data_IF_868129103027
#
_entry.id   IF_868129103027
#
_cell.length_a   1.000
_cell.length_b   1.000
_cell.length_c   1.000
_cell.angle_alpha   90.00
_cell.angle_beta   90.00
_cell.angle_gamma   90.00
#
_symmetry.space_group_name_H-M   'P 1'
#
loop_
_entity.id
_entity.type
_entity.pdbx_description
1 polymer ?
#
# COMPACT_ATOMS: atom_id res chain seq x y z
N UNK A 1 -15.16 44.40 -31.36
CA UNK A 1 -15.46 44.48 -30.15
C UNK A 1 -14.44 44.06 -28.97
N UNK A 2 -14.08 44.74 -28.42
CA UNK A 2 -13.02 45.05 -27.44
C UNK A 2 -13.91 44.73 -26.12
N UNK A 3 -13.98 43.51 -24.98
CA UNK A 3 -14.37 44.03 -24.21
C UNK A 3 -13.33 43.37 -22.84
N UNK A 4 -12.45 44.54 -22.62
CA UNK A 4 -11.40 44.44 -21.48
C UNK A 4 -12.31 44.56 -20.17
N UNK A 5 -12.56 43.37 -19.81
CA UNK A 5 -13.10 42.64 -17.93
C UNK A 5 -11.95 44.31 -17.65
N UNK A 6 -12.39 45.10 -17.15
CA UNK A 6 -11.36 45.89 -15.89
C UNK A 6 -12.00 44.97 -14.40
N UNK A 7 -10.38 44.22 -13.81
CA UNK A 7 -10.66 43.53 -13.12
C UNK A 7 -9.26 44.86 -12.26
N UNK A 8 -9.43 45.81 -11.51
CA UNK A 8 -8.94 46.76 -10.40
C UNK A 8 -9.77 46.01 -9.46
N UNK A 9 -9.07 44.61 -9.28
CA UNK A 9 -8.60 44.00 -7.39
C UNK A 9 -7.63 45.45 -6.75
N UNK A 10 -8.36 46.09 -5.81
CA UNK A 10 -7.63 47.10 -5.09
C UNK A 10 -6.63 45.84 -4.14
N UNK A 11 -5.27 46.07 -4.48
CA UNK A 11 -4.81 45.51 -3.46
C UNK A 11 -4.69 46.31 -2.06
N UNK A 12 -5.52 45.80 -1.02
CA UNK A 12 -5.69 45.98 0.25
C UNK A 12 -4.75 45.75 0.95
N UNK A 13 -3.30 46.50 1.04
CA UNK A 13 -2.52 46.20 2.21
C UNK A 13 -3.11 46.70 3.56
N UNK A 14 -2.61 46.12 4.12
CA UNK A 14 -2.52 46.58 5.96
C UNK A 14 -3.84 45.21 6.73
N UNK A 15 -2.85 44.13 6.71
CA UNK A 15 -3.42 43.55 8.26
C UNK A 15 -2.34 43.17 8.92
N UNK A 16 -0.95 43.27 8.67
CA UNK A 16 -0.08 42.61 9.56
C UNK A 16 -0.80 43.02 11.09
N UNK A 17 -1.44 41.86 11.85
CA UNK A 17 -1.53 42.34 13.05
C UNK A 17 -0.62 41.82 13.85
N UNK A 18 -0.15 42.76 14.52
CA UNK A 18 0.77 42.70 15.80
C UNK A 18 0.78 41.31 16.83
N UNK A 19 2.67 41.05 16.44
CA UNK A 19 3.00 39.91 17.40
C UNK A 19 2.64 38.96 17.63
N UNK A 20 2.80 37.75 16.83
CA UNK A 20 3.36 36.61 17.55
C UNK A 20 4.63 36.62 17.99
N UNK A 21 4.53 36.57 19.66
CA UNK A 21 5.51 35.67 20.28
C UNK A 21 6.49 34.84 19.44
N UNK A 22 7.91 34.90 18.84
CA UNK A 22 8.48 33.99 17.99
C UNK A 22 8.77 32.85 19.49
N UNK A 23 8.74 31.99 19.21
CA UNK A 23 8.90 30.36 20.24
C UNK A 23 10.39 30.07 20.10
N UNK A 24 10.84 29.90 20.44
CA UNK A 24 12.42 29.48 20.67
C UNK A 24 12.66 28.40 21.78
N UNK A 25 13.19 27.30 21.72
CA UNK A 25 13.53 26.55 22.97
C UNK A 25 14.59 27.64 23.40
N UNK A 26 15.27 26.50 24.64
CA UNK A 26 16.26 26.68 25.51
C UNK A 26 17.58 26.46 24.69
N UNK A 27 17.82 25.94 23.62
CA UNK A 27 18.86 26.10 22.67
C UNK A 27 19.28 27.33 22.04
N UNK A 28 18.21 28.02 21.64
CA UNK A 28 17.62 28.92 20.72
C UNK A 28 17.02 28.76 19.64
N UNK A 29 16.46 27.55 19.17
CA UNK A 29 16.15 26.94 17.78
C UNK A 29 14.77 27.52 18.06
N UNK A 30 14.34 28.25 16.56
CA UNK A 30 13.09 28.52 16.04
C UNK A 30 12.34 27.32 16.52
N UNK A 31 10.86 27.43 16.85
CA UNK A 31 10.03 26.89 17.09
C UNK A 31 8.75 27.10 16.14
N UNK A 32 7.96 26.61 16.20
CA UNK A 32 6.47 26.55 15.48
C UNK A 32 5.90 27.70 16.02
N UNK A 33 5.46 28.63 15.11
CA UNK A 33 4.72 30.07 15.31
C UNK A 33 3.65 29.85 16.81
N UNK A 34 3.44 31.17 17.28
CA UNK A 34 2.87 30.44 18.71
C UNK A 34 1.54 30.26 18.25
N UNK A 35 0.51 30.42 17.19
CA UNK A 35 -0.69 30.20 16.54
C UNK A 35 -0.60 28.92 16.28
N UNK A 36 0.17 28.60 15.67
CA UNK A 36 0.42 26.73 14.86
C UNK A 36 0.41 25.90 15.70
N UNK A 37 1.36 26.40 17.33
CA UNK A 37 1.51 25.59 18.00
C UNK A 37 -0.03 25.44 18.78
N UNK A 38 -0.52 26.51 18.76
CA UNK A 38 -1.90 25.98 20.15
C UNK A 38 -2.55 25.51 19.18
N UNK A 39 -3.27 25.59 17.65
CA UNK A 39 -3.67 24.50 16.78
C UNK A 39 -3.52 22.83 17.00
N UNK A 40 -1.98 22.91 16.89
CA UNK A 40 -1.54 21.18 16.88
C UNK A 40 -1.57 20.60 18.47
N UNK A 41 -1.55 21.81 19.24
CA UNK A 41 -0.81 21.45 20.30
C UNK A 41 -1.51 21.82 21.68
N UNK A 42 -2.78 22.24 21.27
CA UNK A 42 -3.75 22.53 22.48
C UNK A 42 -4.20 21.79 23.77
N UNK A 43 -3.99 20.76 23.52
CA UNK A 43 -4.32 19.65 24.48
C UNK A 43 -2.86 19.20 25.86
N UNK A 44 -1.53 20.06 25.21
CA UNK A 44 -0.34 19.46 25.66
C UNK A 44 0.46 21.27 25.68
N UNK A 45 0.43 21.19 27.05
CA UNK A 45 1.23 22.82 27.89
C UNK A 45 2.02 22.87 27.15
N UNK A 46 3.11 23.83 27.41
CA UNK A 46 3.90 23.97 27.21
C UNK A 46 5.34 23.66 27.38
N UNK A 47 6.39 22.69 26.85
CA UNK A 47 7.09 21.99 27.15
C UNK A 47 7.95 22.32 28.40
N UNK A 48 8.33 21.20 29.36
CA UNK A 48 9.17 21.27 30.35
C UNK A 48 10.31 20.97 29.96
N UNK A 49 11.32 21.49 30.04
CA UNK A 49 13.01 20.95 30.12
C UNK A 49 13.56 21.07 31.22
N UNK A 50 14.12 19.64 31.16
CA UNK A 50 15.14 19.32 32.26
C UNK A 50 16.46 19.92 31.85
N UNK A 51 17.06 20.85 32.77
CA UNK A 51 18.39 21.42 32.80
C UNK A 51 20.05 20.87 32.50
N UNK A 52 19.38 19.67 32.92
CA UNK A 52 20.85 18.23 32.51
C UNK A 52 20.59 17.64 31.20
N UNK A 53 19.25 18.42 30.63
CA UNK A 53 18.99 17.58 29.23
C UNK A 53 19.95 18.77 28.74
N UNK A 54 19.10 20.03 28.72
CA UNK A 54 19.73 21.37 28.04
C UNK A 54 21.52 21.36 28.26
N UNK A 55 22.10 21.00 29.39
CA UNK A 55 23.28 21.05 29.33
C UNK A 55 24.11 20.39 28.71
N UNK A 56 23.68 19.08 28.76
CA UNK A 56 23.89 17.66 27.69
C UNK A 56 23.56 18.05 26.07
N UNK A 57 22.75 18.75 26.05
CA UNK A 57 22.43 19.36 24.20
C UNK A 57 23.30 20.07 24.03
N UNK A 58 24.09 21.51 25.04
CA UNK A 58 24.67 22.20 25.01
C UNK A 58 26.57 21.53 24.95
N UNK A 59 26.84 20.38 25.65
CA UNK A 59 28.06 20.18 25.35
C UNK A 59 27.88 18.93 24.25
N UNK A 60 27.09 18.28 23.89
CA UNK A 60 27.39 17.88 22.45
C UNK A 60 27.33 18.91 20.97
N UNK A 61 27.08 19.55 21.23
CA UNK A 61 26.77 20.78 20.57
C UNK A 61 28.14 21.03 20.35
N UNK A 62 28.55 21.64 21.25
CA UNK A 62 30.04 22.18 21.21
C UNK A 62 31.31 20.83 20.84
N UNK A 63 30.51 19.98 21.01
CA UNK A 63 32.08 18.72 20.61
C UNK A 63 31.90 18.64 19.08
N UNK A 64 30.93 18.92 18.43
CA UNK A 64 30.78 19.22 17.00
C UNK A 64 30.94 20.45 16.05
N UNK A 65 31.19 21.05 17.41
CA UNK A 65 31.60 23.27 16.58
C UNK A 65 30.11 23.68 15.83
N UNK A 66 29.04 22.90 16.85
CA UNK A 66 27.49 23.25 16.08
C UNK A 66 27.09 24.35 17.59
N UNK A 67 26.33 25.23 17.05
CA UNK A 67 26.09 26.32 18.12
C UNK A 67 26.34 27.45 18.70
N UNK A 68 27.53 27.93 18.04
CA UNK A 68 28.33 29.13 17.75
C UNK A 68 28.27 30.29 17.27
N UNK A 69 27.38 30.24 16.56
CA UNK A 69 26.86 31.05 15.69
C UNK A 69 25.48 31.29 15.73
N UNK A 70 24.44 32.72 15.54
CA UNK A 70 22.98 32.67 15.83
C UNK A 70 22.56 32.35 14.61
N UNK A 71 22.17 30.97 14.31
CA UNK A 71 21.24 30.63 13.33
C UNK A 71 20.08 31.92 12.83
N UNK A 72 20.29 31.64 11.34
CA UNK A 72 19.02 32.70 10.45
C UNK A 72 17.77 32.44 11.17
N UNK A 73 17.34 33.52 11.45
CA UNK A 73 15.95 33.98 12.16
C UNK A 73 14.69 33.64 10.81
N UNK A 74 14.00 32.66 10.70
CA UNK A 74 13.47 33.06 9.86
C UNK A 74 11.83 33.75 10.12
N UNK A 75 11.07 34.33 9.56
CA UNK A 75 9.32 34.86 9.70
C UNK A 75 8.71 34.07 10.16
N UNK A 76 7.95 34.55 10.88
CA UNK A 76 6.84 33.33 11.72
C UNK A 76 5.96 32.99 10.24
N UNK A 77 5.53 31.76 9.91
CA UNK A 77 4.55 31.26 9.28
C UNK A 77 2.92 31.76 9.87
N UNK A 78 2.38 31.84 9.76
CA UNK A 78 0.94 32.19 10.21
C UNK A 78 -0.55 31.63 8.99
N UNK A 79 -1.11 30.68 9.42
CA UNK A 79 -2.00 30.42 8.29
C UNK A 79 -3.08 29.63 9.32
N UNK A 80 -4.31 29.00 8.82
CA UNK A 80 -5.07 28.36 9.82
C UNK A 80 -5.49 27.26 9.32
N UNK A 81 -5.18 26.21 10.37
CA UNK A 81 -5.20 24.66 9.74
C UNK A 81 -6.32 24.22 9.88
N UNK A 82 -7.04 23.33 9.37
CA UNK A 82 -8.38 22.69 9.69
C UNK A 82 -8.50 22.51 10.86
N UNK A 83 -9.93 22.23 11.41
CA UNK A 83 -9.75 21.73 13.14
C UNK A 83 -9.19 19.95 12.58
N UNK A 84 -8.40 19.80 14.29
CA UNK A 84 -8.40 18.27 14.62
C UNK A 84 -9.15 17.51 14.77
N UNK A 85 -9.52 16.91 13.89
CA UNK A 85 -10.44 15.37 14.70
C UNK A 85 -10.75 15.33 16.06
N UNK A 86 -9.65 15.51 16.55
CA UNK A 86 -9.65 15.34 18.08
C UNK A 86 -8.15 16.03 19.25
N UNK A 87 -7.75 15.66 20.09
CA UNK A 87 -7.32 16.00 20.83
C UNK A 87 -5.47 16.27 20.70
N UNK A 88 -5.30 15.48 20.07
CA UNK A 88 -3.69 15.03 19.66
C UNK A 88 -3.61 15.04 17.76
N UNK A 89 -2.43 15.38 17.79
CA UNK A 89 -2.16 14.51 16.05
C UNK A 89 -2.26 13.08 16.22
N UNK A 90 -1.89 12.37 16.86
CA UNK A 90 -2.11 11.01 16.98
C UNK A 90 -3.06 10.41 16.34
N UNK A 91 -4.30 10.83 17.55
CA UNK A 91 -5.76 10.55 17.36
C UNK A 91 -6.11 11.50 16.16
N UNK A 92 -5.82 11.96 15.64
CA UNK A 92 -6.51 12.91 14.62
C UNK A 92 -6.05 12.01 13.08
N UNK A 93 -4.66 11.58 12.93
CA UNK A 93 -4.46 10.80 11.91
C UNK A 93 -5.01 9.34 11.77
N UNK A 94 -5.33 9.06 13.35
CA UNK A 94 -5.48 7.27 13.51
C UNK A 94 -7.13 7.69 12.92
N UNK A 95 -8.03 8.80 13.58
CA UNK A 95 -9.45 8.84 13.30
C UNK A 95 -9.27 9.25 11.47
N UNK A 96 -8.64 9.71 10.68
CA UNK A 96 -8.60 9.86 9.45
C UNK A 96 -8.19 8.67 8.73
N UNK A 97 -7.32 8.12 9.31
CA UNK A 97 -7.35 6.72 8.87
C UNK A 97 -8.17 5.94 8.57
N UNK A 98 -8.63 5.51 9.94
CA UNK A 98 -9.97 4.65 10.19
C UNK A 98 -11.23 5.34 9.08
N UNK A 99 -11.12 6.27 8.62
CA UNK A 99 -12.58 6.99 8.32
C UNK A 99 -12.26 6.44 6.75
N UNK A 100 -11.11 6.28 6.50
CA UNK A 100 -10.58 6.25 4.89
C UNK A 100 -10.47 4.92 4.43
N UNK A 101 -9.96 3.84 5.66
CA UNK A 101 -9.90 2.62 5.29
C UNK A 101 -10.86 1.58 5.72
N UNK A 102 -11.91 1.96 6.40
CA UNK A 102 -12.79 1.41 7.04
C UNK A 102 -13.59 0.63 6.30
N UNK A 103 -14.30 1.16 5.26
CA UNK A 103 -14.97 0.42 4.23
C UNK A 103 -14.10 -0.52 3.56
N UNK A 104 -13.03 -0.66 3.07
CA UNK A 104 -12.69 -1.31 2.31
C UNK A 104 -11.79 -2.75 3.21
N UNK A 105 -11.51 -2.59 4.95
CA UNK A 105 -11.13 -3.60 5.80
C UNK A 105 -12.25 -3.91 6.16
N UNK A 106 -14.02 -3.56 6.43
CA UNK A 106 -15.00 -4.80 6.90
C UNK A 106 -15.35 -5.19 5.50
N UNK A 107 -15.07 -4.78 4.06
CA UNK A 107 -15.18 -5.76 3.09
C UNK A 107 -13.89 -6.99 2.97
N UNK A 108 -12.69 -6.69 3.04
CA UNK A 108 -11.61 -7.84 3.29
C UNK A 108 -11.89 -8.75 4.67
N UNK A 109 -12.51 -8.18 5.58
CA UNK A 109 -12.75 -9.31 6.77
C UNK A 109 -14.36 -9.94 6.01
N UNK A 110 -15.09 -9.43 4.98
CA UNK A 110 -16.39 -10.11 4.37
C UNK A 110 -15.67 -11.14 4.01
N UNK A 111 -14.26 -11.11 2.91
CA UNK A 111 -13.84 -12.15 2.44
C UNK A 111 -13.14 -13.09 2.72
N UNK A 112 -12.12 -12.94 4.65
CA UNK A 112 -11.67 -13.53 4.96
C UNK A 112 -12.84 -14.85 5.68
N UNK A 113 -13.52 -14.28 6.03
CA UNK A 113 -14.31 -15.00 6.71
C UNK A 113 -15.80 -15.72 5.63
N UNK A 114 -15.53 -15.87 4.43
CA UNK A 114 -16.68 -16.45 3.85
C UNK A 114 -15.95 -17.60 3.34
N UNK A 115 -16.74 -18.41 2.94
CA UNK A 115 -16.54 -20.14 2.43
C UNK A 115 -16.35 -20.06 0.85
N UNK A 116 -15.94 -20.31 0.49
CA UNK A 116 -15.04 -19.99 -0.77
C UNK A 116 -16.53 -21.19 -1.57
N UNK A 117 -16.61 -20.57 -2.84
CA UNK A 117 -17.99 -20.79 -3.60
C UNK A 117 -17.45 -22.02 -4.16
N UNK A 118 -18.53 -23.20 -4.71
CA UNK A 118 -18.29 -24.19 -5.74
C UNK A 118 -17.35 -24.14 -6.61
N UNK A 119 -16.47 -24.21 -7.04
CA UNK A 119 -15.76 -23.87 -8.21
C UNK A 119 -16.38 -24.33 -9.22
N UNK A 120 -16.63 -23.73 -10.39
CA UNK A 120 -17.60 -24.08 -11.53
C UNK A 120 -16.33 -25.41 -12.40
N UNK A 121 -17.59 -26.66 -12.97
CA UNK A 121 -17.06 -27.55 -13.28
C UNK A 121 -16.23 -27.70 -14.84
N UNK A 122 -17.07 -26.25 -15.64
CA UNK A 122 -17.18 -26.22 -16.54
C UNK A 122 -17.19 -24.21 -17.04
N UNK A 123 -15.94 -23.92 -17.31
CA UNK A 123 -15.73 -22.40 -17.72
C UNK A 123 -16.66 -22.66 -18.64
N UNK A 124 -17.13 -21.29 -19.35
CA UNK A 124 -17.67 -20.62 -20.71
C UNK A 124 -16.31 -19.75 -21.33
N UNK A 125 -16.40 -20.28 -22.33
CA UNK A 125 -15.83 -20.08 -23.91
C UNK A 125 -16.41 -18.49 -23.94
N UNK A 126 -16.84 -17.42 -23.81
CA UNK A 126 -17.87 -16.33 -24.16
C UNK A 126 -17.03 -15.20 -23.94
N UNK A 127 -17.18 -14.18 -24.86
CA UNK A 127 -16.92 -12.58 -24.73
C UNK A 127 -17.49 -11.81 -23.37
N UNK A 128 -16.44 -11.10 -22.94
CA UNK A 128 -17.03 -10.40 -21.83
C UNK A 128 -16.76 -11.57 -20.60
N UNK A 129 -17.71 -10.46 -19.61
CA UNK A 129 -17.86 -11.41 -18.20
C UNK A 129 -18.77 -12.43 -18.20
N UNK A 130 -18.50 -13.78 -17.45
CA UNK A 130 -19.08 -14.55 -17.17
C UNK A 130 -19.49 -14.91 -15.18
N UNK A 131 -20.58 -14.72 -14.90
CA UNK A 131 -20.26 -14.87 -13.62
C UNK A 131 -20.97 -16.54 -13.22
N UNK A 132 -20.48 -17.13 -12.08
CA UNK A 132 -21.46 -18.85 -12.06
C UNK A 132 -21.60 -18.59 -10.65
N UNK A 133 -23.28 -19.19 -10.54
CA UNK A 133 -23.61 -19.30 -9.63
C UNK A 133 -22.92 -20.32 -8.22
N UNK A 134 -22.98 -19.71 -6.84
CA UNK A 134 -22.52 -20.39 -5.63
C UNK A 134 -22.08 -22.09 -5.92
N UNK A 135 -23.32 -22.72 -6.54
CA UNK A 135 -22.84 -24.09 -6.81
C UNK A 135 -22.36 -24.70 -7.78
N UNK A 136 -21.77 -23.55 -8.91
CA UNK A 136 -20.88 -23.88 -9.66
C UNK A 136 -21.51 -24.20 -11.26
N UNK A 137 -23.04 -24.69 -11.08
CA UNK A 137 -23.62 -25.39 -12.13
C UNK A 137 -24.34 -24.46 -13.31
N UNK A 138 -24.87 -23.06 -13.02
CA UNK A 138 -25.12 -22.12 -13.57
C UNK A 138 -24.38 -21.01 -13.87
N UNK A 139 -24.38 -20.25 -15.10
CA UNK A 139 -23.48 -19.16 -15.89
C UNK A 139 -24.52 -18.25 -16.67
N UNK A 140 -23.82 -16.70 -15.93
CA UNK A 140 -24.56 -15.97 -16.61
C UNK A 140 -23.92 -15.26 -17.44
N UNK A 141 -23.96 -14.48 -18.15
CA UNK A 141 -23.12 -12.92 -18.93
C UNK A 141 -23.42 -12.13 -18.45
N UNK A 142 -23.02 -11.14 -17.70
CA UNK A 142 -23.00 -9.88 -16.90
C UNK A 142 -21.62 -8.62 -17.52
N UNK A 143 -21.89 -7.54 -17.42
CA UNK A 143 -21.34 -6.16 -18.16
C UNK A 143 -20.05 -6.21 -17.02
N UNK A 144 -20.12 -6.32 -15.96
CA UNK A 144 -19.12 -6.05 -14.37
C UNK A 144 -19.31 -6.63 -13.56
N UNK A 145 -18.65 -7.34 -12.51
CA UNK A 145 -18.82 -8.26 -11.73
C UNK A 145 -19.20 -7.19 -10.28
N UNK A 146 -21.11 -7.89 -9.44
CA UNK A 146 -21.49 -6.95 -9.39
C UNK A 146 -21.15 -7.14 -7.28
N UNK A 147 -20.09 -7.87 -7.07
CA UNK A 147 -19.23 -7.53 -5.71
C UNK A 147 -18.62 -6.75 -5.43
N UNK A 148 -18.02 -6.53 -4.28
CA UNK A 148 -17.07 -4.91 -3.61
C UNK A 148 -15.98 -5.77 -3.58
N UNK A 149 -15.71 -7.16 -3.30
CA UNK A 149 -14.59 -7.73 -2.81
C UNK A 149 -14.62 -8.95 -3.44
N UNK A 150 -12.78 -8.84 -4.29
CA UNK A 150 -12.58 -9.96 -4.85
C UNK A 150 -11.08 -10.16 -4.91
N UNK A 151 -10.78 -11.46 -5.16
CA UNK A 151 -9.42 -11.81 -5.30
C UNK A 151 -9.40 -12.05 -6.87
N UNK A 152 -8.46 -11.25 -7.58
CA UNK A 152 -8.61 -11.04 -9.19
C UNK A 152 -7.01 -11.59 -9.92
N UNK A 153 -6.74 -12.29 -11.18
CA UNK A 153 -6.05 -12.32 -11.58
C UNK A 153 -5.84 -12.16 -13.47
N UNK A 154 -5.29 -12.28 -13.98
CA UNK A 154 -5.33 -11.76 -15.32
C UNK A 154 -4.12 -12.51 -16.09
N UNK A 155 -4.38 -13.00 -17.29
CA UNK A 155 -3.63 -13.91 -18.56
C UNK A 155 -3.96 -12.70 -19.25
N UNK A 156 -1.85 -12.94 -20.15
CA UNK A 156 -1.90 -11.78 -20.95
C UNK A 156 -1.49 -12.13 -21.88
N UNK A 157 -1.45 -11.73 -23.45
CA UNK A 157 -0.37 -12.50 -24.38
C UNK A 157 0.39 -11.88 -24.90
N UNK A 158 1.51 -12.33 -24.56
CA UNK A 158 3.14 -11.46 -24.86
C UNK A 158 3.07 -11.22 -25.82
N UNK A 159 3.63 -12.39 -26.54
CA UNK A 159 3.99 -12.35 -28.30
C UNK A 159 3.28 -11.76 -29.12
N UNK A 160 2.09 -11.22 -28.61
CA UNK A 160 0.97 -10.27 -29.56
C UNK A 160 0.73 -9.12 -29.20
N UNK A 161 1.22 -8.69 -28.35
CA UNK A 161 1.12 -7.09 -28.05
C UNK A 161 0.61 -7.15 -26.58
N UNK A 162 1.23 -8.19 -25.81
CA UNK A 162 0.27 -8.02 -23.92
C UNK A 162 -1.05 -7.64 -24.04
N UNK A 163 -2.09 -7.79 -25.03
CA UNK A 163 -3.19 -8.07 -24.82
C UNK A 163 -4.08 -8.77 -23.55
N UNK A 164 -4.61 -8.41 -22.57
CA UNK A 164 -5.68 -8.85 -21.27
C UNK A 164 -6.13 -10.04 -22.52
N UNK A 165 -6.14 -11.59 -22.21
CA UNK A 165 -6.79 -12.56 -23.01
C UNK A 165 -8.19 -13.42 -22.09
N UNK A 166 -7.97 -13.19 -20.50
CA UNK A 166 -8.40 -14.32 -20.08
C UNK A 166 -8.45 -13.29 -18.11
N UNK A 167 -9.61 -13.02 -17.40
CA UNK A 167 -9.22 -13.16 -16.14
C UNK A 167 -10.15 -13.82 -15.53
N UNK A 168 -9.42 -14.10 -14.10
CA UNK A 168 -10.45 -14.60 -13.23
C UNK A 168 -10.55 -13.83 -12.04
N UNK A 169 -12.31 -13.60 -11.67
CA UNK A 169 -12.16 -13.57 -10.43
C UNK A 169 -12.82 -14.30 -9.41
N UNK A 170 -12.78 -14.16 -7.81
CA UNK A 170 -12.90 -15.00 -6.82
C UNK A 170 -13.54 -14.12 -5.67
N UNK A 171 -14.72 -13.83 -5.54
CA UNK A 171 -15.68 -13.31 -4.54
C UNK A 171 -16.27 -14.22 -3.55
N UNK A 172 -16.50 -13.57 -2.19
CA UNK A 172 -17.05 -14.58 -1.39
C UNK A 172 -18.56 -15.18 -1.60
N UNK A 173 -19.36 -14.84 -2.51
CA UNK A 173 -20.30 -15.47 -3.34
C UNK A 173 -20.28 -15.93 -4.70
N UNK A 174 -19.34 -15.89 -5.54
CA UNK A 174 -19.33 -16.16 -6.60
C UNK A 174 -18.03 -16.37 -7.75
N UNK A 175 -17.66 -17.29 -8.60
CA UNK A 175 -16.79 -17.54 -9.47
C UNK A 175 -16.69 -16.38 -10.70
N UNK A 176 -15.98 -16.08 -11.13
CA UNK A 176 -16.18 -15.21 -12.42
C UNK A 176 -15.46 -15.40 -13.10
N UNK A 177 -15.44 -15.43 -14.90
CA UNK A 177 -14.19 -15.47 -15.49
C UNK A 177 -14.80 -14.31 -17.04
N UNK A 178 -13.33 -13.54 -17.29
CA UNK A 178 -13.29 -12.91 -18.52
C UNK A 178 -12.76 -13.43 -19.77
N UNK A 179 -13.48 -13.09 -20.46
CA UNK A 179 -12.43 -13.67 -22.37
C UNK A 179 -12.77 -12.56 -23.17
N UNK A 180 -11.70 -11.67 -23.15
CA UNK A 180 -11.34 -11.17 -24.26
C UNK A 180 -11.79 -11.46 -25.98
N UNK A 181 -12.38 -10.09 -26.32
CA UNK A 181 -12.79 -10.44 -27.66
C UNK A 181 -11.63 -10.96 -28.66
N UNK A 182 -10.46 -10.75 -28.59
CA UNK A 182 -9.75 -11.16 -29.59
C UNK A 182 -9.57 -12.47 -29.05
N UNK A 183 -10.08 -13.44 -28.22
CA UNK A 183 -10.55 -14.69 -27.83
C UNK A 183 -11.16 -15.47 -28.81
N UNK A 184 -12.35 -14.65 -28.78
CA UNK A 184 -13.11 -15.27 -29.15
C UNK A 184 -14.03 -14.86 -30.57
N UNK A 185 -13.42 -13.62 -31.08
CA UNK A 185 -13.83 -13.57 -32.16
C UNK A 185 -13.23 -13.72 -33.38
N UNK A 186 -13.66 -14.78 -34.43
CA UNK A 186 -12.92 -15.17 -35.44
C UNK A 186 -12.26 -14.10 -36.30
N UNK A 187 -12.65 -13.13 -36.43
CA UNK A 187 -11.93 -11.95 -37.33
C UNK A 187 -10.25 -11.74 -36.67
N UNK A 188 -9.22 -11.49 -37.84
CA UNK A 188 -8.06 -11.08 -36.96
C UNK A 188 -7.91 -9.71 -37.28
N UNK A 189 -7.75 -9.33 -36.01
CA UNK A 189 -7.32 -8.41 -35.75
C UNK A 189 -5.65 -7.84 -35.50
N UNK A 190 -5.01 -7.11 -36.77
CA UNK A 190 -3.89 -6.91 -36.98
C UNK A 190 -3.53 -5.65 -35.73
N UNK A 191 -3.73 -5.53 -35.06
CA UNK A 191 -3.74 -3.79 -33.97
C UNK A 191 -2.42 -4.79 -32.87
N UNK A 192 -1.26 -3.56 -32.76
CA UNK A 192 -0.30 -3.59 -32.38
C UNK A 192 -0.16 -3.93 -30.43
N UNK A 193 -1.34 -2.51 -30.35
CA UNK A 193 -1.29 -1.61 -29.21
C UNK A 193 -2.56 -2.40 -28.85
N UNK A 194 -2.41 -2.19 -27.09
CA UNK A 194 -4.08 -1.87 -26.37
C UNK A 194 -4.51 -0.77 -26.44
N UNK A 195 -5.71 -1.10 -26.53
CA UNK A 195 -7.04 0.02 -26.52
C UNK A 195 -7.79 -0.07 -25.15
N UNK A 196 -8.42 1.35 -24.63
CA UNK A 196 -9.43 1.03 -23.89
C UNK A 196 -10.73 0.48 -23.93
N UNK A 197 -10.63 -0.31 -25.23
CA UNK A 197 -11.93 -1.17 -25.29
C UNK A 197 -11.32 -2.47 -25.27
N UNK A 198 -9.87 -3.50 -25.58
CA UNK A 198 -9.28 -4.14 -25.14
C UNK A 198 -9.34 -4.35 -23.69
N UNK A 199 -9.57 -3.55 -22.57
CA UNK A 199 -9.57 -3.45 -21.27
C UNK A 199 -10.74 -4.40 -20.63
N UNK A 200 -10.52 -4.84 -19.21
CA UNK A 200 -11.21 -5.66 -18.51
C UNK A 200 -12.19 -4.49 -17.15
N UNK A 201 -13.52 -4.24 -18.06
CA UNK A 201 -14.48 -3.73 -17.07
C UNK A 201 -14.33 -4.68 -15.87
N UNK A 202 -14.34 -3.18 -14.90
CA UNK A 202 -14.36 -3.80 -13.22
C UNK A 202 -15.75 -3.12 -12.33
N UNK A 203 -16.45 -2.16 -12.76
CA UNK A 203 -17.19 -1.16 -12.08
C UNK A 203 -18.24 -0.76 -12.87
N UNK A 204 -19.39 -0.37 -12.25
CA UNK A 204 -20.93 0.28 -12.63
C UNK A 204 -20.76 1.39 -11.60
N UNK A 205 -20.38 1.71 -11.04
CA UNK A 205 -20.27 2.96 -9.89
C UNK A 205 -19.24 3.34 -9.18
N UNK A 206 -18.44 4.58 -9.70
CA UNK A 206 -17.43 4.67 -9.06
C UNK A 206 -17.42 5.39 -7.81
N UNK A 207 -18.10 5.53 -7.10
CA UNK A 207 -18.42 6.27 -5.65
C UNK A 207 -18.75 4.77 -5.20
N UNK A 208 -19.06 3.70 -4.89
CA UNK A 208 -18.68 2.47 -4.53
C UNK A 208 -17.53 2.11 -4.02
N UNK A 209 -17.45 1.87 -2.43
CA UNK A 209 -15.69 1.67 -1.96
C UNK A 209 -16.13 -0.01 -2.87
N UNK A 210 -15.04 -0.47 -3.63
CA UNK A 210 -15.05 -1.71 -3.79
C UNK A 210 -13.21 -2.32 -3.64
N UNK A 211 -12.73 -3.10 -3.60
CA UNK A 211 -11.67 -3.97 -3.00
C UNK A 211 -11.35 -5.05 -3.73
N UNK A 212 -9.92 -5.02 -4.82
CA UNK A 212 -9.41 -5.91 -5.83
C UNK A 212 -8.13 -6.43 -4.76
N UNK A 213 -7.66 -8.12 -4.86
CA UNK A 213 -7.12 -8.50 -4.10
C UNK A 213 -5.98 -9.30 -5.24
N UNK A 214 -4.72 -8.97 -5.34
CA UNK A 214 -3.92 -9.79 -6.34
C UNK A 214 -2.98 -10.01 -5.96
N UNK A 215 -1.77 -11.01 -6.18
CA UNK A 215 -0.14 -11.30 -5.84
C UNK A 215 0.21 -10.99 -7.29
N UNK A 216 1.00 -9.57 -6.91
CA UNK A 216 1.61 -8.66 -7.47
C UNK A 216 0.45 -8.05 -8.39
N UNK A 217 -0.11 -7.50 -8.14
CA UNK A 217 -1.81 -6.82 -8.50
C UNK A 217 -1.58 -5.66 -9.21
N UNK A 218 -0.40 -4.76 -9.03
CA UNK A 218 0.28 -3.70 -10.01
C UNK A 218 -0.21 -4.32 -11.19
N UNK A 219 0.57 -5.46 -11.43
CA UNK A 219 0.38 -6.23 -13.03
C UNK A 219 -1.15 -5.80 -13.43
N UNK A 220 -2.12 -6.65 -12.82
CA UNK A 220 -3.29 -7.27 -13.28
C UNK A 220 -4.25 -5.77 -13.48
N UNK A 221 -4.08 -4.70 -12.50
CA UNK A 221 -4.31 -3.49 -12.62
C UNK A 221 -3.93 -2.94 -13.57
N UNK A 222 -2.98 -2.93 -14.75
CA UNK A 222 -2.55 -1.88 -15.84
C UNK A 222 -3.91 -2.51 -16.70
N UNK A 223 -4.71 -3.78 -16.47
CA UNK A 223 -5.65 -3.77 -17.41
C UNK A 223 -7.14 -4.00 -17.32
N UNK A 224 -7.28 -2.67 -15.98
CA UNK A 224 -8.12 -2.53 -15.69
C UNK A 224 -8.97 -1.69 -16.48
N UNK A 225 -10.07 -1.37 -16.90
CA UNK A 225 -10.27 -0.29 -17.77
C UNK A 225 -10.88 1.01 -16.86
N UNK A 226 -10.97 1.06 -15.76
CA UNK A 226 -11.82 2.38 -14.70
C UNK A 226 -9.87 3.09 -14.53
N UNK A 227 -8.88 2.06 -14.40
CA UNK A 227 -8.16 2.74 -13.84
C UNK A 227 -7.29 3.95 -14.92
N UNK A 228 -7.81 4.08 -16.04
CA UNK A 228 -7.59 4.96 -17.18
C UNK A 228 -8.55 6.35 -17.12
N UNK A 229 -9.93 6.13 -16.00
CA UNK A 229 -10.34 7.25 -15.79
C UNK A 229 -9.46 8.35 -15.34
N UNK A 230 -10.34 9.85 -16.03
CA UNK A 230 -9.39 11.00 -15.35
C UNK A 230 -9.86 11.08 -13.71
N UNK A 231 -11.48 11.00 -13.83
CA UNK A 231 -12.49 10.72 -12.78
C UNK A 231 -11.77 9.76 -11.54
N UNK A 232 -11.41 9.97 -10.71
CA UNK A 232 -11.25 9.31 -9.35
C UNK A 232 -12.30 8.29 -8.76
N UNK A 233 -12.16 6.91 -8.97
CA UNK A 233 -12.89 5.82 -8.51
C UNK A 233 -12.74 5.43 -7.16
N UNK A 234 -13.76 5.01 -6.47
CA UNK A 234 -13.24 4.53 -4.76
C UNK A 234 -13.03 2.82 -5.05
N UNK A 235 -12.55 2.49 -5.81
CA UNK A 235 -11.86 1.22 -5.95
C UNK A 235 -10.31 1.34 -5.95
N UNK A 236 -10.54 0.51 -4.89
CA UNK A 236 -8.73 0.27 -4.26
C UNK A 236 -8.37 -1.38 -4.32
N UNK A 237 -6.65 -1.44 -4.16
CA UNK A 237 -6.29 -2.56 -4.69
C UNK A 237 -5.66 -3.02 -3.56
N UNK A 238 -5.04 -4.33 -3.14
CA UNK A 238 -4.71 -4.88 -2.00
C UNK A 238 -3.66 -6.20 -2.71
N UNK A 239 -2.55 -5.79 -2.39
CA UNK A 239 -1.09 -6.49 -3.11
C UNK A 239 -0.73 -7.70 -2.18
N UNK A 240 -0.85 -9.04 -2.29
CA UNK A 240 -0.44 -9.73 -1.04
C UNK A 240 1.01 -10.15 -1.19
N UNK A 241 2.12 -9.81 -2.54
CA UNK A 241 3.19 -9.74 -2.31
C UNK A 241 3.80 -8.36 -1.48
N UNK A 242 3.14 -7.46 -1.57
CA UNK A 242 3.43 -6.37 -0.81
C UNK A 242 3.14 -6.58 0.73
N UNK A 243 2.01 -7.31 1.23
CA UNK A 243 1.97 -7.85 2.34
C UNK A 243 2.98 -8.60 3.09
N UNK A 244 3.04 -9.56 2.19
CA UNK A 244 4.24 -10.71 2.26
C UNK A 244 5.50 -10.11 2.68
N UNK A 245 6.17 -9.29 1.77
CA UNK A 245 7.26 -8.41 1.83
C UNK A 245 7.24 -7.29 3.26
N UNK A 246 6.23 -6.45 3.29
CA UNK A 246 5.70 -6.25 4.77
C UNK A 246 6.11 -7.19 6.20
N UNK A 247 5.57 -8.50 6.01
CA UNK A 247 5.67 -9.52 7.69
C UNK A 247 7.04 -10.36 7.13
N UNK A 248 7.52 -10.65 5.82
CA UNK A 248 8.43 -11.58 6.04
C UNK A 248 9.23 -11.83 4.39
N UNK A 249 9.34 -10.53 4.36
CA UNK A 249 10.68 -9.84 3.63
C UNK A 249 11.78 -9.85 3.55
N UNK A 250 12.92 -9.77 2.88
CA UNK A 250 14.36 -9.77 2.78
C UNK A 250 14.52 -8.71 2.23
N UNK A 251 15.69 -8.04 3.18
CA UNK A 251 16.57 -7.28 2.64
C UNK A 251 17.13 -8.35 1.19
N UNK A 252 18.16 -6.96 0.66
CA UNK A 252 18.97 -7.36 -1.07
C UNK A 252 19.55 -8.14 -0.06
N UNK A 253 20.77 -8.09 0.54
CA UNK A 253 21.79 -8.91 1.18
C UNK A 253 21.50 -10.20 1.36
N UNK A 254 20.14 -10.60 2.21
CA UNK A 254 19.64 -11.53 2.82
C UNK A 254 19.05 -12.52 1.90
N UNK A 255 18.67 -11.72 0.50
CA UNK A 255 17.90 -12.18 -0.42
C UNK A 255 18.57 -13.12 -1.43
N UNK A 256 20.56 -12.08 -1.60
CA UNK A 256 21.17 -12.87 -2.72
C UNK A 256 21.74 -14.18 -1.76
N UNK A 257 22.02 -14.12 -0.55
CA UNK A 257 22.35 -15.24 -0.12
C UNK A 257 21.25 -16.53 0.28
N UNK A 258 20.06 -15.96 0.46
CA UNK A 258 19.08 -17.02 0.53
C UNK A 258 19.30 -17.51 -0.71
N UNK A 259 18.96 -17.42 -1.67
CA UNK A 259 18.90 -17.74 -3.02
C UNK A 259 19.72 -18.49 -3.88
N UNK A 260 21.57 -18.30 -3.04
CA UNK A 260 22.70 -18.97 -3.27
C UNK A 260 22.31 -20.24 -2.00
N UNK A 261 22.22 -20.02 -1.06
CA UNK A 261 21.63 -21.14 -0.12
C UNK A 261 20.58 -22.32 -0.88
N UNK A 262 19.33 -21.93 -1.23
CA UNK A 262 18.74 -22.46 -1.70
C UNK A 262 18.96 -23.42 -2.78
N UNK A 263 19.79 -22.44 -3.83
CA UNK A 263 20.27 -22.94 -4.85
C UNK A 263 21.65 -24.47 -5.13
N UNK A 264 21.84 -24.26 -3.80
CA UNK A 264 23.04 -25.60 -2.98
C UNK A 264 22.76 -25.83 -1.97
N UNK A 265 21.74 -26.08 -1.60
CA UNK A 265 20.56 -27.20 -0.68
C UNK A 265 19.84 -28.28 -2.10
N UNK A 266 19.17 -27.51 -2.87
CA UNK A 266 18.91 -28.19 -4.28
C UNK A 266 20.12 -29.16 -5.03
N UNK A 267 21.48 -28.55 -5.06
CA UNK A 267 22.25 -29.45 -5.59
C UNK A 267 22.33 -30.07 -4.84
N UNK A 268 22.54 -30.01 -3.46
CA UNK A 268 22.93 -31.25 -2.91
C UNK A 268 21.41 -32.65 -2.55
N UNK A 269 20.49 -32.02 -3.05
CA UNK A 269 19.60 -32.88 -2.72
C UNK A 269 19.56 -33.83 -3.83
N UNK A 270 19.86 -33.14 -5.23
CA UNK A 270 19.75 -33.82 -6.36
C UNK A 270 21.18 -34.87 -6.17
N UNK A 271 22.16 -34.21 -5.50
CA UNK A 271 23.31 -35.48 -5.04
C UNK A 271 22.88 -36.55 -4.71
N UNK A 272 22.23 -36.16 -3.26
CA UNK A 272 21.65 -37.29 -2.16
C UNK A 272 20.44 -38.31 -2.72
N UNK A 273 19.54 -37.58 -4.07
CA UNK A 273 18.67 -38.43 -4.72
C UNK A 273 19.29 -39.46 -5.20
N UNK A 274 21.02 -39.70 -5.64
CA UNK A 274 21.84 -40.72 -6.07
C UNK A 274 22.81 -41.12 -5.33
N UNK A 275 22.62 -41.11 -3.81
CA UNK A 275 22.96 -41.92 -2.60
C UNK A 275 21.61 -41.91 -1.49
N UNK A 276 21.36 -43.16 -1.19
CA UNK A 276 20.71 -43.24 -0.09
C UNK A 276 20.64 -42.96 0.91
N UNK A 277 19.58 -42.25 1.74
CA UNK A 277 19.33 -42.03 3.51
C UNK A 277 20.43 -41.95 4.18
N UNK A 278 20.24 -40.66 4.61
CA UNK A 278 19.34 -40.08 5.73
C UNK A 278 19.16 -38.77 6.68
N UNK A 279 18.71 -38.58 6.81
CA UNK A 279 17.81 -36.47 7.46
C UNK A 279 18.97 -37.13 9.08
N UNK A 280 19.21 -35.84 9.14
CA UNK A 280 19.07 -34.67 10.36
C UNK A 280 19.17 -33.23 9.97
N UNK A 281 17.10 -33.01 9.54
CA UNK A 281 16.82 -31.23 8.83
C UNK A 281 16.93 -30.50 9.98
N UNK A 282 16.91 -30.47 11.09
CA UNK A 282 16.36 -29.43 12.22
C UNK A 282 17.68 -28.89 12.69
N UNK A 283 18.99 -29.16 12.88
CA UNK A 283 19.72 -28.50 13.72
C UNK A 283 20.80 -27.94 12.61
N UNK A 284 21.20 -27.80 11.43
CA UNK A 284 21.72 -26.86 10.61
C UNK A 284 21.06 -25.73 10.69
N UNK A 285 20.05 -25.16 10.45
CA UNK A 285 19.26 -23.77 10.68
C UNK A 285 19.12 -23.21 11.81
N UNK A 286 19.52 -23.37 12.93
CA UNK A 286 19.73 -22.73 14.30
C UNK A 286 21.19 -22.75 14.20
N UNK A 287 22.56 -23.51 13.34
CA UNK A 287 23.93 -23.02 13.88
C UNK A 287 24.18 -22.19 13.12
N UNK A 288 23.92 -21.79 12.00
CA UNK A 288 23.99 -20.89 11.22
C UNK A 288 23.52 -19.25 11.47
N UNK A 289 22.36 -19.33 11.86
CA UNK A 289 22.01 -18.03 12.42
C UNK A 289 22.11 -17.54 13.64
N UNK A 290 23.00 -18.39 14.48
CA UNK A 290 23.68 -18.12 15.50
C UNK A 290 25.44 -17.70 15.34
N UNK A 291 25.83 -17.88 13.86
CA UNK A 291 27.00 -17.54 13.36
C UNK A 291 26.97 -16.36 12.55
N UNK A 292 25.58 -16.03 12.39
CA UNK A 292 25.55 -14.27 12.10
C UNK A 292 25.80 -13.34 12.56
N UNK A 293 25.28 -13.37 13.66
CA UNK A 293 25.51 -12.17 14.70
C UNK A 293 25.80 -12.01 16.19
N UNK A 294 26.38 -11.11 17.09
CA UNK A 294 26.62 -10.68 18.24
C UNK A 294 25.32 -10.41 18.85
N UNK A 295 24.12 -10.59 18.63
CA UNK A 295 22.97 -10.08 19.57
C UNK A 295 22.40 -10.56 19.90
N UNK A 296 21.77 -10.67 21.09
CA UNK A 296 21.16 -11.33 22.23
C UNK A 296 19.27 -11.80 22.00
N UNK A 297 19.19 -10.54 20.77
CA UNK A 297 17.70 -10.61 20.63
C UNK A 297 16.80 -11.66 19.78
N UNK A 298 17.81 -12.53 19.11
CA UNK A 298 17.11 -13.47 18.10
C UNK A 298 16.57 -14.43 18.79
N UNK A 299 17.56 -14.94 20.25
CA UNK A 299 17.07 -15.86 20.64
C UNK A 299 16.13 -16.13 21.86
N UNK A 300 15.06 -14.51 21.81
CA UNK A 300 13.70 -14.48 22.21
C UNK A 300 12.59 -14.82 21.30
N UNK A 301 12.46 -14.48 19.83
CA UNK A 301 12.43 -14.98 18.71
C UNK A 301 11.70 -16.52 18.39
N UNK A 302 13.21 -17.47 18.72
CA UNK A 302 13.25 -18.80 18.75
C UNK A 302 12.04 -19.10 19.43
N UNK A 303 12.39 -18.53 20.72
CA UNK A 303 11.20 -19.27 21.88
C UNK A 303 9.81 -19.08 21.83
N UNK A 304 9.29 -17.83 21.32
CA UNK A 304 7.63 -17.93 20.68
C UNK A 304 7.52 -18.54 19.91
N UNK A 305 8.08 -19.50 18.76
CA UNK A 305 7.57 -20.19 17.68
C UNK A 305 7.45 -21.13 18.54
N UNK A 306 7.76 -21.81 19.46
CA UNK A 306 7.89 -23.13 20.24
C UNK A 306 6.76 -23.38 20.92
N UNK A 307 5.57 -22.50 21.27
CA UNK A 307 4.66 -22.58 21.81
C UNK A 307 3.62 -22.38 21.11
N UNK A 308 2.94 -23.14 20.03
CA UNK A 308 1.63 -23.19 19.85
C UNK A 308 1.45 -24.52 19.30
#
# INVERSE_FOLDING_TARGET
>A
MLLRRCLSRRFCPYHYRLMSTRRTNPLGIQMLSSKLHKQLFSSVGEPKYSEQNIEKSKYHLRQFDLGTSESEKLEDIEFDLPPLENKNLVEHFTIIAQKQSKPYIDLIHRLIKAKIPSQPTQWKYAKGWTKYSTDGQTAISIDYPDEQVMVFDVETLVREGNFPVLAVALSPNHWYSWCSSRLIDKEFRLKSNVELNDMIPMESNPSVPSIIIGHNVAFDRTYIKEQYQLESTAMRFLDTMSLHIMCSGFTHAQRLQYQAFEKSALAKSEENDNLSEQEDFDDQYLSILLASEKDKDVKAYAKLRNVQ
#
